data_IF_191976684056
#
_entry.id   IF_191976684056
#
_cell.length_a   1.000
_cell.length_b   1.000
_cell.length_c   1.000
_cell.angle_alpha   90.00
_cell.angle_beta   90.00
_cell.angle_gamma   90.00
#
_symmetry.space_group_name_H-M   'P 1'
#
loop_
_entity.id
_entity.type
_entity.pdbx_description
1 polymer ?
#
# COMPACT_ATOMS: atom_id res chain seq x y z
N UNK A 1 1.22 -12.96 -20.77
CA UNK A 1 1.08 -12.81 -20.29
C UNK A 1 0.19 -11.77 -20.64
N UNK A 2 0.23 -11.67 -20.57
CA UNK A 2 -0.42 -11.07 -20.20
C UNK A 2 -1.36 -10.68 -20.04
N UNK A 3 -1.63 -10.37 -19.44
CA UNK A 3 -2.21 -9.94 -19.08
C UNK A 3 -2.47 -8.40 -18.52
N UNK A 4 -1.86 -8.00 -19.00
CA UNK A 4 -1.81 -6.09 -19.05
C UNK A 4 -3.15 -5.99 -18.23
N UNK A 5 -3.59 -6.12 -17.44
CA UNK A 5 -4.58 -5.03 -17.07
C UNK A 5 -4.71 -3.94 -16.92
N UNK A 6 -5.69 -2.94 -17.55
CA UNK A 6 -5.41 -1.66 -17.24
C UNK A 6 -4.82 -1.42 -15.56
N UNK A 7 -4.18 0.07 -15.85
CA UNK A 7 -3.74 1.08 -14.59
C UNK A 7 -4.26 1.93 -14.42
N UNK A 8 -4.39 2.99 -13.29
CA UNK A 8 -4.55 4.39 -13.63
C UNK A 8 -3.63 4.71 -12.87
N UNK A 9 -3.45 5.74 -13.00
CA UNK A 9 -2.18 6.48 -12.26
C UNK A 9 -3.00 7.09 -11.21
N UNK A 10 -2.42 7.24 -9.94
CA UNK A 10 -3.49 7.87 -8.26
C UNK A 10 -2.01 8.87 -7.79
N UNK A 11 -2.46 9.57 -7.08
CA UNK A 11 -1.45 10.44 -6.26
C UNK A 11 -2.29 10.24 -4.83
N UNK A 12 -1.11 10.10 -3.85
CA UNK A 12 -1.64 10.18 -2.41
C UNK A 12 -0.46 10.94 -1.45
N UNK A 13 -0.97 11.25 -0.35
CA UNK A 13 0.57 11.73 0.38
C UNK A 13 0.54 11.05 1.54
N UNK A 14 1.86 10.48 1.44
CA UNK A 14 1.92 10.19 2.66
C UNK A 14 3.07 10.86 3.85
N UNK A 15 2.80 10.29 4.84
CA UNK A 15 3.71 11.03 5.99
C UNK A 15 5.49 10.53 5.69
N UNK A 16 5.78 11.69 6.14
CA UNK A 16 7.36 11.95 5.34
C UNK A 16 7.91 10.09 6.17
N UNK A 17 8.09 10.73 7.45
CA UNK A 17 8.83 9.57 7.89
C UNK A 17 8.91 8.40 7.70
N UNK A 18 7.38 7.71 7.19
CA UNK A 18 6.77 6.48 7.14
C UNK A 18 7.24 6.08 5.76
N UNK A 19 7.14 7.16 4.52
CA UNK A 19 7.27 6.70 3.31
C UNK A 19 8.81 6.56 3.53
N UNK A 20 10.02 7.31 3.80
CA UNK A 20 11.13 7.34 4.02
C UNK A 20 11.87 5.88 4.40
N UNK A 21 10.98 5.16 5.68
CA UNK A 21 11.46 3.94 5.95
C UNK A 21 10.91 3.33 4.82
N UNK A 22 9.68 3.03 4.38
CA UNK A 22 9.33 2.44 3.70
C UNK A 22 10.16 2.03 2.37
N UNK A 23 11.00 3.60 1.61
CA UNK A 23 11.35 3.40 0.87
C UNK A 23 12.85 2.32 1.11
N UNK A 24 13.67 2.26 2.23
CA UNK A 24 14.29 1.56 2.93
C UNK A 24 13.74 0.03 2.61
N UNK A 25 12.73 -0.09 2.84
CA UNK A 25 12.45 -1.57 2.72
C UNK A 25 12.33 -2.08 1.28
N UNK A 26 11.77 -1.36 0.58
CA UNK A 26 11.84 -1.40 -0.57
C UNK A 26 12.79 -1.45 -1.31
N UNK A 27 14.04 -1.38 -1.07
CA UNK A 27 15.15 -1.03 -1.75
C UNK A 27 15.34 -2.92 -1.00
N UNK A 28 15.24 -3.32 0.20
CA UNK A 28 15.81 -4.06 0.83
C UNK A 28 15.36 -5.33 0.41
N UNK A 29 13.76 -5.48 -0.09
CA UNK A 29 12.83 -6.19 -0.12
C UNK A 29 12.46 -6.60 -1.35
N UNK A 30 13.49 -6.03 -2.51
CA UNK A 30 12.65 -5.54 -3.83
C UNK A 30 11.05 -5.54 -4.01
N UNK A 31 10.59 -4.32 -3.52
CA UNK A 31 9.03 -4.73 -2.90
C UNK A 31 8.93 -2.98 -4.16
N UNK A 32 7.98 -2.13 -4.21
CA UNK A 32 7.74 -1.13 -5.02
C UNK A 32 6.22 -0.47 -4.24
N UNK A 33 5.84 0.91 -3.88
CA UNK A 33 4.84 1.56 -3.88
C UNK A 33 3.46 1.25 -4.30
N UNK A 34 3.75 0.88 -5.62
CA UNK A 34 2.79 0.67 -6.86
C UNK A 34 2.70 -1.01 -6.53
N UNK A 35 3.23 -1.77 -5.93
CA UNK A 35 2.93 -3.19 -5.29
C UNK A 35 2.37 -3.18 -4.32
N UNK A 36 2.59 -2.48 -3.49
CA UNK A 36 1.69 -2.01 -1.89
C UNK A 36 0.19 -1.57 -2.52
N UNK A 37 0.18 -0.36 -3.42
CA UNK A 37 -0.79 -0.27 -3.27
C UNK A 37 -1.99 -0.80 -4.04
N UNK A 38 -1.46 -1.60 -5.18
CA UNK A 38 -2.37 -2.48 -5.78
C UNK A 38 -2.70 -3.67 -4.54
N UNK A 39 -2.18 -4.76 -4.05
CA UNK A 39 -2.05 -5.50 -3.03
C UNK A 39 -2.94 -4.97 -2.01
N UNK A 40 -3.04 -4.00 -1.35
CA UNK A 40 -3.71 -3.25 -0.37
C UNK A 40 -4.87 -3.06 -0.50
N UNK A 41 -5.24 -2.57 -1.94
CA UNK A 41 -6.49 -2.25 -2.46
C UNK A 41 -7.57 -3.94 -2.62
N UNK A 42 -6.63 -4.55 -3.60
CA UNK A 42 -6.97 -5.82 -3.41
C UNK A 42 -7.17 -6.50 -2.16
N UNK A 43 -6.63 -6.98 -0.94
CA UNK A 43 -6.99 -7.01 0.49
C UNK A 43 -7.61 -6.12 1.19
N UNK A 44 -7.92 -4.93 0.67
CA UNK A 44 -9.24 -4.65 1.62
C UNK A 44 -10.42 -4.81 0.73
N UNK A 45 -10.51 -5.01 0.03
CA UNK A 45 -11.49 -5.51 -0.76
C UNK A 45 -11.99 -7.03 -0.96
N UNK A 46 -10.95 -7.88 -0.30
CA UNK A 46 -11.39 -9.49 -0.38
C UNK A 46 -11.37 -10.12 0.99
N UNK A 47 -10.45 -8.94 1.83
CA UNK A 47 -10.24 -9.83 3.33
C UNK A 47 -10.30 -8.77 4.49
N UNK A 48 -11.85 -9.50 5.29
CA UNK A 48 -12.51 -8.66 6.20
C UNK A 48 -11.40 -8.25 7.13
N UNK A 49 -10.62 -9.28 7.33
CA UNK A 49 -9.42 -8.73 8.90
C UNK A 49 -8.76 -7.75 8.43
N UNK A 50 -8.01 -7.86 7.12
CA UNK A 50 -7.42 -6.54 6.47
C UNK A 50 -7.92 -5.24 6.66
N UNK A 51 -8.85 -5.40 6.10
CA UNK A 51 -10.08 -3.88 6.16
C UNK A 51 -10.35 -3.40 7.25
N UNK A 52 -10.72 -4.72 8.45
CA UNK A 52 -10.74 -4.03 9.74
C UNK A 52 -10.08 -3.21 10.12
N UNK A 53 -8.58 -3.96 9.97
CA UNK A 53 -7.29 -3.64 10.97
C UNK A 53 -6.84 -1.97 10.39
N UNK A 54 -7.50 -2.07 9.03
CA UNK A 54 -6.51 -0.59 8.51
C UNK A 54 -7.65 0.28 9.01
N UNK A 55 -9.38 -0.41 8.55
CA UNK A 55 -10.16 1.14 8.57
C UNK A 55 -10.02 1.50 10.50
N UNK A 56 -9.35 1.03 11.48
CA UNK A 56 -9.42 0.95 12.67
C UNK A 56 -8.32 1.25 13.49
N UNK A 57 -7.00 1.35 12.48
CA UNK A 57 -5.65 1.96 13.12
C UNK A 57 -5.82 3.24 13.26
N UNK A 58 -5.58 3.50 14.74
CA UNK A 58 -5.72 5.10 14.90
C UNK A 58 -4.26 5.33 15.41
N UNK A 59 -3.17 4.59 15.27
CA UNK A 59 -2.14 4.89 16.03
C UNK A 59 -0.91 5.84 15.30
N UNK A 60 -1.84 6.21 13.68
CA UNK A 60 -0.53 7.14 13.10
C UNK A 60 -1.34 8.49 13.46
N UNK A 61 -1.93 8.88 14.33
CA UNK A 61 -1.82 10.15 14.55
C UNK A 61 -1.20 11.30 14.66
N UNK A 62 -1.00 11.68 13.87
CA UNK A 62 0.34 12.77 13.45
C UNK A 62 -0.28 14.28 14.09
#
# INVERSE_FOLDING_TARGET
MSNKKPMTLTSVKVQTDLFNDFKVECVRRKFSFQKLADRSIYLYLTDEDFRKKITNQTTLDL
#
